data_IF_782006812031
#
_entry.id   IF_782006812031
#
_cell.length_a   1.000
_cell.length_b   1.000
_cell.length_c   1.000
_cell.angle_alpha   90.00
_cell.angle_beta   90.00
_cell.angle_gamma   90.00
#
_symmetry.space_group_name_H-M   'P 1'
#
loop_
_entity.id
_entity.type
_entity.pdbx_description
1 polymer ?
#
# COMPACT_ATOMS: atom_id res chain seq x y z
N UNK A 1 -7.91 11.47 -14.15
CA UNK A 1 -7.01 12.82 -14.20
C UNK A 1 -5.72 12.03 -13.92
N UNK A 2 -4.74 11.59 -14.87
CA UNK A 2 -3.46 11.20 -14.80
C UNK A 2 -2.46 12.14 -15.16
N UNK A 3 -1.91 12.91 -14.07
CA UNK A 3 -0.80 13.63 -14.77
C UNK A 3 0.64 12.71 -13.77
N UNK A 4 1.36 12.22 -14.54
CA UNK A 4 2.06 11.24 -14.21
C UNK A 4 3.94 12.18 -13.58
N UNK A 5 3.65 13.62 -14.15
CA UNK A 5 4.56 14.32 -12.86
C UNK A 5 3.85 15.00 -11.73
N UNK A 6 2.94 14.69 -10.89
CA UNK A 6 2.31 15.14 -9.66
C UNK A 6 2.72 13.72 -8.54
N UNK A 7 3.20 13.68 -8.06
CA UNK A 7 3.09 12.58 -6.62
C UNK A 7 2.24 13.52 -5.45
N UNK A 8 1.06 12.60 -5.57
CA UNK A 8 -0.27 12.90 -4.88
C UNK A 8 0.65 12.11 -3.55
N UNK A 9 0.31 12.66 -2.04
CA UNK A 9 0.32 12.51 -0.63
C UNK A 9 -0.91 12.43 -0.20
N UNK A 10 -1.57 11.02 0.28
CA UNK A 10 -2.40 11.34 1.37
C UNK A 10 -1.97 10.75 2.96
N UNK A 11 -2.86 10.75 3.96
CA UNK A 11 -2.69 10.36 5.65
C UNK A 11 -1.67 9.25 5.03
N UNK A 12 -2.11 8.14 4.36
CA UNK A 12 -1.52 7.19 4.04
C UNK A 12 -0.18 7.21 3.87
N UNK A 13 0.23 8.45 3.37
CA UNK A 13 1.46 8.48 2.32
C UNK A 13 1.49 8.46 0.94
N UNK A 14 2.44 8.25 0.27
CA UNK A 14 2.70 8.80 -1.33
C UNK A 14 1.46 7.80 -1.95
N UNK A 15 0.58 8.44 -2.50
CA UNK A 15 -0.36 7.31 -3.72
C UNK A 15 0.40 6.68 -4.76
N UNK A 16 0.52 5.39 -4.73
CA UNK A 16 0.76 4.57 -6.29
C UNK A 16 -0.41 4.86 -7.37
N UNK A 17 0.06 5.38 -8.14
CA UNK A 17 -1.06 6.18 -9.44
C UNK A 17 -1.78 4.68 -10.17
N UNK A 18 -1.05 3.28 -10.23
CA UNK A 18 -1.32 2.06 -10.66
C UNK A 18 -2.98 1.46 -9.91
N UNK A 19 -2.51 1.46 -8.96
CA UNK A 19 -3.97 0.51 -8.26
C UNK A 19 -4.34 1.53 -6.59
N UNK A 20 -3.86 3.11 -6.73
CA UNK A 20 -4.09 4.32 -5.62
C UNK A 20 -3.68 3.70 -4.44
N UNK A 21 -3.21 2.67 -4.19
CA UNK A 21 -2.86 2.23 -2.55
C UNK A 21 -1.83 2.83 -2.12
N UNK A 22 -2.01 3.88 -1.03
CA UNK A 22 -0.95 3.99 -0.34
C UNK A 22 0.36 3.31 0.09
N UNK A 23 1.78 4.10 -0.23
CA UNK A 23 2.62 3.17 -0.29
C UNK A 23 4.17 4.23 0.45
N UNK A 24 4.63 3.34 0.77
CA UNK A 24 6.66 4.11 1.24
C UNK A 24 6.63 4.02 2.74
N UNK A 25 7.46 5.13 2.95
CA UNK A 25 7.74 4.85 5.01
C UNK A 25 6.67 5.75 5.38
N UNK A 26 5.47 7.03 5.40
CA UNK A 26 4.78 7.48 6.06
C UNK A 26 3.64 6.40 5.93
N UNK A 27 3.14 5.69 5.21
CA UNK A 27 2.55 4.51 5.39
C UNK A 27 2.39 3.41 6.32
N UNK A 28 4.05 3.46 6.64
CA UNK A 28 4.33 2.18 7.46
C UNK A 28 4.47 2.96 8.66
N UNK A 29 4.97 4.10 8.64
CA UNK A 29 4.94 4.88 10.04
C UNK A 29 3.38 5.30 10.73
N UNK A 30 2.23 6.16 9.51
CA UNK A 30 1.53 5.64 10.20
C UNK A 30 0.74 4.84 10.59
N UNK A 31 0.46 3.57 9.90
CA UNK A 31 0.17 2.05 10.81
C UNK A 31 1.10 1.46 11.93
N UNK A 32 2.27 2.17 12.22
CA UNK A 32 2.59 2.08 13.68
C UNK A 32 2.35 2.86 14.57
N UNK A 33 1.42 4.25 14.20
CA UNK A 33 0.93 4.69 14.97
C UNK A 33 -0.24 4.22 15.92
N UNK A 34 -0.99 3.79 14.76
CA UNK A 34 -3.00 3.42 14.87
C UNK A 34 -3.08 2.07 15.65
N UNK A 35 -3.63 2.41 16.74
CA UNK A 35 -4.33 0.93 17.52
C UNK A 35 -5.86 0.80 17.04
N UNK A 36 -5.46 -0.42 15.97
CA UNK A 36 -6.47 -0.71 14.87
C UNK A 36 -7.35 -2.43 15.59
N UNK A 37 -7.79 -2.53 15.87
CA UNK A 37 -8.49 -3.55 16.37
C UNK A 37 -9.56 -4.48 15.28
N UNK A 38 -10.02 -3.65 13.69
CA UNK A 38 -10.23 -4.39 13.32
C UNK A 38 -9.73 -3.74 11.55
N UNK A 39 -9.56 -4.61 10.79
CA UNK A 39 -9.20 -3.69 9.85
C UNK A 39 -9.95 -4.04 8.21
N UNK A 40 -9.98 -4.06 7.60
CA UNK A 40 -11.10 -4.61 6.21
C UNK A 40 -9.58 -4.43 4.98
N UNK A 41 -9.07 -5.29 4.60
CA UNK A 41 -7.90 -5.54 3.62
C UNK A 41 -8.71 -5.39 2.27
N UNK A 42 -7.92 -4.98 1.10
CA UNK A 42 -8.23 -5.89 0.05
C UNK A 42 -7.25 -5.82 -0.49
N UNK A 43 -6.57 -7.46 -1.21
CA UNK A 43 -6.04 -8.01 -1.69
C UNK A 43 -6.24 -8.87 -2.91
N UNK A 44 -4.57 -8.42 -4.33
CA UNK A 44 -5.16 -9.02 -5.14
C UNK A 44 -5.21 -10.87 -5.04
N UNK A 45 -4.00 -11.07 -3.93
CA UNK A 45 -3.77 -12.71 -3.84
C UNK A 45 -3.40 -13.51 -2.45
N UNK A 46 -4.29 -14.38 -2.16
CA UNK A 46 -4.17 -14.74 -0.62
C UNK A 46 -4.18 -16.68 -0.91
N UNK A 47 -3.49 -16.96 0.45
CA UNK A 47 -3.93 -18.83 0.73
C UNK A 47 -3.96 -18.56 1.54
N UNK A 48 -3.73 -20.01 2.52
CA UNK A 48 -4.17 -20.09 3.93
C UNK A 48 -2.71 -20.70 4.32
N UNK A 49 -1.97 -21.30 3.42
CA UNK A 49 -0.57 -21.41 3.80
C UNK A 49 0.09 -20.44 4.07
N UNK A 50 0.22 -19.28 3.10
CA UNK A 50 1.33 -18.28 3.08
C UNK A 50 0.64 -16.94 3.70
N UNK A 51 -0.58 -17.21 3.80
CA UNK A 51 -1.44 -15.35 4.56
C UNK A 51 -1.87 -14.55 2.66
N UNK A 52 -1.64 -13.36 3.11
CA UNK A 52 -1.67 -12.36 2.10
C UNK A 52 -0.43 -12.01 1.43
N UNK A 53 -0.25 -12.05 0.20
CA UNK A 53 0.77 -11.35 -0.70
C UNK A 53 0.10 -10.53 -1.20
N UNK A 54 1.25 -9.30 -1.14
CA UNK A 54 1.39 -8.17 -2.27
C UNK A 54 2.49 -8.43 -3.08
N UNK A 55 2.29 -8.37 -4.63
CA UNK A 55 3.40 -8.02 -5.25
C UNK A 55 3.89 -6.49 -5.31
N UNK A 56 5.11 -7.01 -4.47
CA UNK A 56 5.81 -5.66 -4.02
C UNK A 56 7.09 -5.78 -5.35
N UNK A 57 7.04 -4.25 -6.10
CA UNK A 57 8.13 -4.76 -7.30
C UNK A 57 9.61 -4.09 -6.61
N UNK A 58 10.57 -5.08 -6.13
CA UNK A 58 11.41 -4.97 -5.80
C UNK A 58 11.62 -5.61 -7.04
N UNK A 59 12.37 -5.25 -8.03
CA UNK A 59 12.74 -5.91 -9.41
C UNK A 59 14.08 -6.96 -8.96
N UNK A 60 13.53 -7.96 -9.63
CA UNK A 60 14.41 -8.51 -10.44
C UNK A 60 14.26 -8.32 -11.72
N UNK A 61 15.43 -8.47 -12.65
CA UNK A 61 14.92 -7.84 -14.42
C UNK A 61 14.69 -6.13 -14.53
#
# INVERSE_FOLDING_TARGET
>A
MNRPQLNLFHTGGRIDQRNYSCVGSCAAMLLRTLNIDVAFISTSSWDLEHGLSTHTRRKCW
#
